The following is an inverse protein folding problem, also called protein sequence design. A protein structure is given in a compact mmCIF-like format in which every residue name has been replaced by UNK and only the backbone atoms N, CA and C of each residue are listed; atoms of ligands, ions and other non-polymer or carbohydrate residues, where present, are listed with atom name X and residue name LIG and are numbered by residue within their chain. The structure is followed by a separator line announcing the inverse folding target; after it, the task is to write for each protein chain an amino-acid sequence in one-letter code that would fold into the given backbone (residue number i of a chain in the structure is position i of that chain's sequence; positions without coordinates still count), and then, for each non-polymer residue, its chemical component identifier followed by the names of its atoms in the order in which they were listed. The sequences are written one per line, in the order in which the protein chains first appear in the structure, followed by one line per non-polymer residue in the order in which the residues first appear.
data_IF_210617399464
#
_entry.id   IF_210617399464
#
_cell.length_a   1.000
_cell.length_b   1.000
_cell.length_c   1.000
_cell.angle_alpha   90.00
_cell.angle_beta   90.00
_cell.angle_gamma   90.00
#
_symmetry.space_group_name_H-M   'P 1'
#
loop_
_entity.id
_entity.type
_entity.pdbx_description
1 polymer ?
#
# COMPACT_ATOMS: atom_id res chain seq x y z
N UNK A 1 7.40 12.07 -4.64
CA UNK A 1 6.44 11.60 -5.33
C UNK A 1 5.39 13.05 -6.06
N UNK A 2 5.53 13.27 -7.32
CA UNK A 2 4.40 14.70 -7.63
C UNK A 2 3.45 14.36 -8.45
N UNK A 3 2.21 14.61 -8.37
CA UNK A 3 1.35 14.14 -8.85
C UNK A 3 0.30 15.65 -9.61
N UNK A 4 0.33 15.39 -10.79
CA UNK A 4 -0.32 16.44 -11.83
C UNK A 4 -1.93 16.92 -12.67
N UNK A 5 -2.78 15.19 -12.04
CA UNK A 5 -3.61 14.71 -12.90
C UNK A 5 -4.19 14.27 -11.99
N UNK A 6 -5.99 14.22 -12.33
CA UNK A 6 -6.71 13.88 -11.78
C UNK A 6 -7.05 12.54 -12.00
N UNK A 7 -6.19 11.48 -11.60
CA UNK A 7 -6.01 9.78 -11.47
C UNK A 7 -4.98 9.49 -10.71
N UNK A 8 -5.28 7.93 -10.26
CA UNK A 8 -4.76 7.29 -9.16
C UNK A 8 -3.29 6.97 -10.18
N UNK A 9 -2.00 7.36 -9.13
CA UNK A 9 -0.80 6.82 -9.49
C UNK A 9 -0.15 6.69 -8.39
N UNK A 10 0.79 5.40 -9.05
CA UNK A 10 1.47 4.65 -7.94
C UNK A 10 2.98 4.32 -8.22
N UNK A 11 3.66 4.55 -7.22
CA UNK A 11 5.03 4.57 -6.67
C UNK A 11 5.34 3.38 -5.99
N UNK A 12 6.50 2.23 -6.56
CA UNK A 12 6.54 0.92 -5.56
C UNK A 12 8.34 1.07 -5.53
N UNK A 13 9.10 1.40 -4.19
CA UNK A 13 10.08 0.47 -3.41
C UNK A 13 10.91 -0.01 -4.54
N UNK A 14 12.07 -0.08 -4.93
CA UNK A 14 12.83 -1.14 -5.13
C UNK A 14 13.29 -1.66 -4.27
N UNK A 15 13.10 -1.78 -3.07
CA UNK A 15 13.46 -2.23 -1.71
C UNK A 15 12.37 -3.70 -1.53
N UNK A 16 12.98 -5.05 -1.75
CA UNK A 16 12.33 -6.13 -1.50
C UNK A 16 12.64 -6.54 0.11
N UNK A 17 11.46 -6.82 1.02
CA UNK A 17 11.97 -7.27 2.41
C UNK A 17 11.16 -8.73 2.64
N UNK A 18 12.17 -9.29 3.44
CA UNK A 18 12.29 -10.79 2.90
C UNK A 18 11.96 -11.76 4.38
N UNK A 19 12.41 -10.76 5.23
CA UNK A 19 12.09 -11.59 6.93
C UNK A 19 12.23 -10.22 7.82
N UNK A 20 12.36 -10.51 8.74
CA UNK A 20 12.50 -9.21 9.86
C UNK A 20 11.51 -7.89 10.33
N UNK A 21 12.21 -6.96 10.66
CA UNK A 21 11.28 -5.71 11.29
C UNK A 21 11.83 -4.57 10.19
N UNK A 22 10.89 -3.76 9.61
CA UNK A 22 11.14 -2.97 8.97
C UNK A 22 10.03 -1.99 9.15
N UNK A 23 10.56 -0.55 9.38
CA UNK A 23 9.95 0.69 9.46
C UNK A 23 10.23 1.45 8.05
N UNK A 24 9.18 2.60 7.87
CA UNK A 24 9.04 3.42 7.15
C UNK A 24 8.21 4.10 7.43
N UNK A 25 8.92 5.85 7.45
CA UNK A 25 7.92 7.06 7.46
C UNK A 25 7.52 7.74 6.93
N UNK A 26 6.19 8.24 6.47
CA UNK A 26 5.95 8.65 5.09
C UNK A 26 5.58 10.01 5.71
N UNK A 27 5.92 11.17 4.96
CA UNK A 27 5.76 12.64 5.16
C UNK A 27 4.49 12.87 4.62
N UNK A 28 3.83 13.52 4.48
CA UNK A 28 2.63 13.72 3.28
C UNK A 28 1.94 15.02 3.65
N UNK A 29 2.39 16.13 2.40
CA UNK A 29 2.53 17.27 2.51
C UNK A 29 1.05 17.60 1.32
N UNK A 30 0.08 18.16 1.60
CA UNK A 30 -1.10 18.14 0.57
C UNK A 30 -1.37 19.88 -0.14
N UNK A 31 -1.42 19.78 -1.17
CA UNK A 31 -1.29 21.10 -1.45
C UNK A 31 -2.39 22.02 -1.62
N UNK A 32 -3.67 21.52 -1.31
CA UNK A 32 -4.72 22.23 -1.58
C UNK A 32 -5.53 22.16 0.64
N UNK A 33 -6.39 22.65 0.64
CA UNK A 33 -6.94 22.72 1.79
C UNK A 33 -7.83 21.53 1.87
N UNK A 34 -7.17 19.92 2.88
CA UNK A 34 -8.59 18.88 3.29
C UNK A 34 -7.62 17.84 3.37
N UNK A 35 -8.53 16.75 3.79
CA UNK A 35 -7.54 15.57 3.95
C UNK A 35 -6.87 14.62 2.97
N UNK A 36 -6.03 14.04 2.86
CA UNK A 36 -5.18 13.36 1.62
C UNK A 36 -6.09 12.32 1.37
N UNK A 37 -5.86 11.79 0.18
CA UNK A 37 -6.17 11.00 -0.80
C UNK A 37 -5.13 9.97 -0.63
N UNK A 38 -4.12 9.35 -0.22
CA UNK A 38 -2.99 8.85 -0.55
C UNK A 38 -3.65 7.29 0.63
N UNK A 39 -3.17 5.65 -0.43
CA UNK A 39 -3.26 4.85 -0.02
C UNK A 39 -1.41 4.59 -0.14
N UNK A 40 -1.05 3.61 1.52
CA UNK A 40 0.45 3.78 1.90
C UNK A 40 0.43 2.16 2.49
N UNK A 41 1.22 1.05 1.61
CA UNK A 41 1.32 0.18 2.30
C UNK A 41 2.34 -0.79 1.67
N UNK A 42 2.12 -2.27 1.88
CA UNK A 42 2.93 -2.99 1.31
C UNK A 42 2.82 -4.13 -0.12
N UNK A 43 2.67 -4.57 -1.05
CA UNK A 43 2.86 -4.70 -2.50
C UNK A 43 3.96 -6.17 -2.41
N UNK A 44 3.52 -6.85 -2.90
CA UNK A 44 4.17 -8.17 -3.37
C UNK A 44 5.53 -7.37 -4.54
N UNK A 45 6.46 -8.00 -4.81
CA UNK A 45 7.56 -7.36 -5.50
C UNK A 45 7.32 -7.87 -7.06
N UNK A 46 6.16 -6.92 -7.72
CA UNK A 46 5.60 -7.26 -8.77
C UNK A 46 5.99 -5.75 -9.69
N UNK A 47 6.26 -6.10 -11.10
CA UNK A 47 6.07 -5.04 -11.67
C UNK A 47 4.61 -4.79 -12.07
N UNK A 48 4.43 -3.37 -12.57
CA UNK A 48 2.79 -2.51 -12.30
C UNK A 48 3.05 -2.51 -14.17
N UNK A 49 3.97 -2.90 -15.10
CA UNK A 49 3.95 -2.06 -16.07
C UNK A 49 4.44 -3.26 -16.97
N UNK A 50 4.97 -4.35 -16.42
CA UNK A 50 5.45 -5.72 -17.79
C UNK A 50 4.01 -6.69 -18.13
N UNK A 51 3.71 -6.27 -19.29
CA UNK A 51 2.96 -6.62 -20.16
C UNK A 51 1.32 -6.23 -19.66
N UNK A 52 1.15 -5.09 -18.80
CA UNK A 52 0.36 -4.57 -18.17
C UNK A 52 0.12 -3.04 -18.57
N UNK A 53 -0.62 -2.43 -19.57
CA UNK A 53 -0.89 -1.49 -20.19
C UNK A 53 -1.40 -0.23 -19.63
N UNK A 54 -0.68 0.23 -19.45
CA UNK A 54 -1.66 2.21 -18.62
C UNK A 54 -3.18 2.69 -19.12
N UNK A 55 -3.32 2.51 -20.25
CA UNK A 55 -4.03 3.02 -21.03
C UNK A 55 -5.52 1.59 -20.65
N UNK A 56 -4.94 0.72 -21.53
CA UNK A 56 -6.18 -0.90 -21.99
C UNK A 56 -6.13 -1.04 -20.89
N UNK A 57 -5.43 -1.51 -19.94
CA UNK A 57 -5.36 -2.58 -19.04
C UNK A 57 -5.45 -1.73 -17.87
N UNK A 58 -4.82 -0.36 -17.47
CA UNK A 58 -5.15 0.42 -16.21
C UNK A 58 -6.56 1.39 -16.30
N UNK A 59 -6.91 1.64 -17.58
CA UNK A 59 -7.59 2.82 -17.51
C UNK A 59 -7.34 3.67 -17.21
N UNK A 60 -5.59 3.70 -17.08
CA UNK A 60 -5.36 5.37 -16.84
C UNK A 60 -4.86 5.66 -14.84
N UNK A 61 -5.60 4.95 -14.40
CA UNK A 61 -5.36 4.56 -13.11
C UNK A 61 -5.05 3.38 -12.93
N UNK A 62 -3.99 3.52 -12.04
CA UNK A 62 -3.08 2.58 -11.07
C UNK A 62 -3.08 2.47 -10.09
N UNK A 63 -3.99 0.99 -9.23
CA UNK A 63 -4.41 1.27 -8.56
C UNK A 63 -4.17 -0.07 -7.86
N UNK A 64 -3.24 -0.73 -7.20
CA UNK A 64 -3.15 -2.78 -6.88
C UNK A 64 -4.11 -3.02 -5.97
N UNK A 65 -3.99 -2.21 -5.57
CA UNK A 65 -5.39 -3.02 -4.18
C UNK A 65 -6.74 -3.20 -4.71
N UNK A 66 -6.96 -2.17 -5.89
CA UNK A 66 -8.45 -2.53 -6.01
C UNK A 66 -8.99 -3.49 -7.48
N UNK A 67 -7.38 -4.00 -7.86
CA UNK A 67 -7.30 -5.21 -8.78
C UNK A 67 -7.68 -6.30 -8.04
N UNK A 68 -9.02 -7.28 -9.01
CA UNK A 68 -9.71 -8.55 -8.53
C UNK A 68 -10.25 -8.78 -10.21
N UNK A 69 -10.50 -10.44 -9.92
CA UNK A 69 -11.10 -11.47 -10.78
C UNK A 69 -12.57 -10.35 -11.19
N UNK A 70 -13.08 -9.93 -10.62
CA UNK A 70 -14.18 -8.69 -10.65
C UNK A 70 -14.21 -7.37 -11.35
N UNK A 71 -13.19 -6.88 -10.72
CA UNK A 71 -12.46 -5.33 -11.14
C UNK A 71 -10.98 -5.31 -12.06
N UNK A 72 -10.67 -5.78 -12.85
CA UNK A 72 -9.74 -5.84 -13.72
C UNK A 72 -9.12 -6.68 -13.54
N UNK A 73 -10.02 -7.65 -14.17
CA UNK A 73 -9.35 -9.49 -14.80
C UNK A 73 -7.91 -9.71 -15.23
N UNK A 74 -7.88 -8.58 -16.16
CA UNK A 74 -6.37 -9.20 -16.81
C UNK A 74 -5.56 -8.46 -16.05
N UNK A 75 -5.85 -7.39 -15.84
CA UNK A 75 -4.81 -6.51 -14.22
C UNK A 75 -4.30 -7.96 -13.29
N UNK A 76 -5.69 -7.98 -12.22
CA UNK A 76 -5.36 -9.39 -11.46
C UNK A 76 -4.96 -10.32 -12.02
N UNK A 77 -5.01 -10.83 -12.89
CA UNK A 77 -4.12 -12.11 -13.46
C UNK A 77 -2.53 -11.76 -14.24
N UNK A 78 -2.53 -10.60 -14.77
CA UNK A 78 -0.99 -10.35 -14.98
C UNK A 78 -0.22 -10.13 -13.38
N UNK A 79 -0.59 -9.74 -12.82
CA UNK A 79 -0.06 -9.39 -11.03
C UNK A 79 0.07 -10.72 -10.82
N UNK A 80 -0.51 -11.60 -10.70
CA UNK A 80 -0.41 -13.14 -10.15
C UNK A 80 0.22 -13.72 -10.59
N UNK A 81 0.21 -13.86 -12.35
CA UNK A 81 1.62 -14.72 -13.23
C UNK A 81 3.14 -14.17 -12.94
N UNK A 82 3.05 -13.15 -12.00
CA UNK A 82 4.62 -12.89 -11.55
C UNK A 82 5.02 -13.27 -10.11
N UNK A 83 3.85 -14.23 -9.80
CA UNK A 83 3.73 -15.24 -8.28
C UNK A 83 5.19 -16.08 -8.35
N UNK A 84 6.46 -15.87 -7.22
CA UNK A 84 7.44 -17.26 -7.15
C UNK A 84 7.05 -17.36 -6.40
N UNK A 85 8.24 -18.78 -5.93
CA UNK A 85 7.83 -19.20 -4.66
C UNK A 85 8.25 -18.53 -3.60
N UNK A 86 8.67 -17.06 -3.30
CA UNK A 86 9.58 -16.27 -2.43
C UNK A 86 8.04 -15.52 -1.55
N UNK A 87 6.65 -15.82 -2.43
CA UNK A 87 5.71 -15.48 -2.10
C UNK A 87 5.04 -16.04 -0.64
N UNK A 88 5.71 -17.36 -0.35
CA UNK A 88 5.12 -18.24 0.41
C UNK A 88 3.71 -18.60 0.11
N UNK A 89 3.00 -18.56 1.57
CA UNK A 89 1.46 -19.38 1.71
C UNK A 89 0.67 -17.99 1.86
N UNK A 90 0.86 -16.75 2.06
CA UNK A 90 0.61 -15.42 2.45
C UNK A 90 -0.20 -15.06 1.22
N UNK A 91 -1.77 -15.12 1.30
CA UNK A 91 -2.78 -14.73 -0.12
C UNK A 91 -2.76 -13.02 0.24
N UNK A 92 -2.07 -12.25 1.30
CA UNK A 92 -1.70 -10.96 1.14
C UNK A 92 -1.35 -10.57 -0.01
N UNK A 93 -1.57 -10.14 -1.16
CA UNK A 93 -0.96 -9.49 -2.46
C UNK A 93 -0.11 -8.00 -2.40
N UNK A 94 -1.54 -7.30 -1.71
CA UNK A 94 -1.25 -6.50 -1.83
C UNK A 94 -2.25 -5.72 -0.35
N UNK A 95 -1.56 -4.67 0.46
CA UNK A 95 -2.55 -4.68 1.86
C UNK A 95 -1.66 -2.48 1.98
N UNK A 96 -3.29 -1.61 2.06
CA UNK A 96 -2.82 -0.33 2.38
C UNK A 96 -3.91 0.58 3.08
N UNK A 97 -2.84 1.07 3.92
CA UNK A 97 -3.62 2.23 4.70
C UNK A 97 -4.27 3.17 4.13
N UNK A 98 -5.53 3.85 4.20
CA UNK A 98 -5.92 4.67 3.24
C UNK A 98 -5.76 5.93 4.28
N UNK A 99 -5.50 7.36 4.05
CA UNK A 99 -4.87 8.33 4.49
C UNK A 99 -6.19 8.89 5.02
N UNK A 100 -7.36 8.64 4.08
CA UNK A 100 -8.40 9.94 4.11
C UNK A 100 -9.22 9.44 6.00
N UNK A 101 -9.50 8.10 6.11
CA UNK A 101 -10.36 7.47 7.09
C UNK A 101 -9.93 6.65 7.82
N UNK A 102 -8.10 6.05 7.24
CA UNK A 102 -7.28 5.18 7.86
C UNK A 102 -7.65 3.64 7.68
N UNK A 103 -8.64 3.31 7.26
CA UNK A 103 -9.29 2.02 6.52
C UNK A 103 -7.86 0.90 5.99
N UNK A 104 -8.02 -0.23 6.26
CA UNK A 104 -7.41 -1.33 5.88
C UNK A 104 -7.93 -1.68 4.41
N UNK A 105 -7.14 -1.97 3.23
CA UNK A 105 -7.86 -2.30 1.83
C UNK A 105 -6.53 -3.43 1.57
N UNK A 106 -7.08 -4.87 1.05
CA UNK A 106 -6.27 -5.83 1.01
C UNK A 106 -6.53 -6.55 0.00
N UNK A 107 -6.12 -7.10 -1.04
CA UNK A 107 -6.49 -7.72 -1.94
C UNK A 107 -5.13 -9.11 -2.61
N UNK A 108 -6.04 -10.34 -2.83
CA UNK A 108 -5.17 -11.39 -3.36
C UNK A 108 -5.00 -11.71 -4.28
N UNK A 109 -5.44 -10.80 -5.54
CA UNK A 109 -5.73 -10.75 -6.76
C UNK A 109 -6.93 -11.26 -7.57
N UNK A 110 -7.62 -12.08 -6.43
CA UNK A 110 -8.20 -13.25 -7.38
C UNK A 110 -9.72 -13.31 -6.08
N UNK A 111 -10.26 -12.53 -5.25
CA UNK A 111 -11.46 -12.44 -4.77
C UNK A 111 -11.47 -11.17 -4.90
N UNK A 112 -12.86 -10.37 -4.66
CA UNK A 112 -13.20 -9.07 -4.42
C UNK A 112 -11.81 -8.40 -3.37
N UNK A 113 -11.84 -7.19 -3.70
CA UNK A 113 -10.50 -6.50 -2.41
C UNK A 113 -11.30 -6.78 -1.48
N UNK A 114 -10.71 -6.44 -0.15
CA UNK A 114 -11.79 -6.63 1.13
C UNK A 114 -11.48 -5.23 1.61
N UNK A 115 -11.92 -4.50 2.42
CA UNK A 115 -11.60 -3.81 4.12
C UNK A 115 -12.03 -4.00 5.06
N UNK A 116 -11.15 -3.72 5.93
CA UNK A 116 -11.48 -4.55 7.43
C UNK A 116 -11.30 -3.67 8.12
N UNK A 117 -12.57 -3.10 8.73
CA UNK A 117 -12.21 -2.23 9.94
C UNK A 117 -11.00 -3.08 11.18
N UNK A 118 -10.38 -2.12 12.04
CA UNK A 118 -9.68 -2.32 12.81
C UNK A 118 -9.72 -1.17 14.15
N UNK A 119 -8.89 -1.75 15.29
CA UNK A 119 -9.37 -0.59 16.23
C UNK A 119 -9.03 0.48 16.20
N UNK A 120 -7.66 0.78 15.71
CA UNK A 120 -6.83 2.05 15.71
C UNK A 120 -7.16 2.46 14.73
N UNK A 121 -8.05 2.55 13.25
CA UNK A 121 -8.60 3.25 12.52
C UNK A 121 -8.54 4.55 12.70
N UNK A 122 -7.73 5.56 12.22
CA UNK A 122 -6.98 6.78 12.17
C UNK A 122 -7.43 7.69 11.18
N UNK A 123 -8.26 8.46 10.25
CA UNK A 123 -7.75 9.12 9.00
C UNK A 123 -6.53 10.44 9.59
N UNK A 124 -5.65 11.07 8.53
CA UNK A 124 -5.25 12.18 8.45
C UNK A 124 -6.31 13.56 8.26
N UNK A 125 -5.91 14.59 8.75
CA UNK A 125 -6.91 15.38 8.52
C UNK A 125 -6.59 16.71 7.92
N UNK A 126 -4.75 16.83 7.23
CA UNK A 126 -4.20 17.48 6.76
C UNK A 126 -2.90 17.13 6.21
N UNK A 127 -1.77 17.82 6.85
CA UNK A 127 -0.31 17.37 6.72
C UNK A 127 -0.16 16.36 8.22
N UNK A 128 1.01 15.72 7.61
CA UNK A 128 1.63 15.13 8.71
C UNK A 128 1.76 13.83 8.40
N UNK A 129 2.34 13.01 9.56
CA UNK A 129 3.03 11.23 8.95
C UNK A 129 2.28 10.22 9.41
N UNK A 130 2.53 8.96 8.57
CA UNK A 130 2.08 7.52 8.64
C UNK A 130 3.65 7.01 8.56
N UNK A 131 3.58 6.46 9.66
CA UNK A 131 4.59 5.26 9.55
C UNK A 131 3.76 3.98 9.26
N UNK A 132 4.70 2.96 8.98
CA UNK A 132 4.07 1.51 8.75
C UNK A 132 5.45 0.86 8.95
N UNK A 133 5.38 -0.29 10.18
CA UNK A 133 6.07 -1.70 10.38
C UNK A 133 5.82 -2.55 9.95
N UNK A 134 6.18 -3.07 9.24
CA UNK A 134 6.25 -4.38 8.55
C UNK A 134 7.16 -5.59 9.45
N UNK A 135 6.18 -6.23 10.05
CA UNK A 135 7.26 -7.60 10.95
C UNK A 135 6.78 -8.86 10.09
N UNK A 136 7.73 -8.98 9.56
CA UNK A 136 7.00 -10.51 8.73
C UNK A 136 7.78 -11.65 10.09
N UNK A 137 8.83 -11.68 11.09
CA UNK A 137 8.46 -12.69 12.06
C UNK A 137 7.06 -12.95 12.60
N UNK A 138 6.23 -12.01 12.71
CA UNK A 138 5.13 -12.37 13.80
C UNK A 138 3.78 -12.47 12.50
N UNK A 139 4.41 -11.58 11.18
CA UNK A 139 3.39 -11.62 10.15
C UNK A 139 2.11 -10.75 10.24
N UNK A 140 2.60 -9.33 10.75
CA UNK A 140 2.16 -8.24 10.86
C UNK A 140 2.18 -6.55 10.56
N UNK A 141 1.45 -6.08 10.23
CA UNK A 141 1.23 -4.45 9.59
C UNK A 141 0.81 -3.78 10.50
N UNK A 142 1.70 -3.22 11.43
CA UNK A 142 1.33 -1.92 12.16
C UNK A 142 1.15 -0.51 11.49
N UNK A 143 0.02 0.45 12.36
CA UNK A 143 0.24 1.57 11.39
C UNK A 143 1.11 2.53 12.91
N UNK A 144 1.23 3.82 12.24
CA UNK A 144 1.70 5.20 13.03
C UNK A 144 1.62 6.20 12.73
N UNK A 145 1.16 7.52 13.42
CA UNK A 145 0.48 8.64 13.01
C UNK A 145 0.79 9.50 13.95
N UNK A 146 1.73 10.31 12.97
CA UNK A 146 2.42 11.60 14.04
C UNK A 146 3.24 11.00 15.15
N UNK A 147 4.12 9.36 14.65
CA UNK A 147 4.72 9.37 16.09
C UNK A 147 3.78 8.23 16.98
N UNK A 148 2.81 8.11 17.00
CA UNK A 148 1.75 7.32 18.11
C UNK A 148 1.63 6.12 17.27
N UNK A 149 1.82 5.28 17.86
CA UNK A 149 1.38 3.46 17.33
C UNK A 149 -0.15 3.62 17.67
N UNK A 150 -1.09 3.65 16.49
CA UNK A 150 -2.81 3.31 16.28
C UNK A 150 -2.88 1.89 16.56
N UNK A 151 -2.07 0.88 16.34
CA UNK A 151 -2.10 -0.60 16.66
C UNK A 151 -1.62 -1.41 14.84
N UNK A 152 -2.00 -3.00 15.19
CA UNK A 152 -1.88 -3.83 13.97
C UNK A 152 -2.97 -3.18 13.28
N UNK A 153 -2.66 -3.45 11.96
CA UNK A 153 -4.19 -3.55 11.03
C UNK A 153 -3.91 -4.21 10.17
N UNK A 154 -2.83 -4.97 10.15
CA UNK A 154 -3.46 -6.70 9.31
C UNK A 154 -2.46 -7.52 9.80
N UNK A 155 -2.95 -8.87 9.47
CA UNK A 155 -2.02 -9.96 10.06
C UNK A 155 -1.98 -11.08 8.97
N UNK A 156 -1.29 -12.06 9.13
CA UNK A 156 -1.28 -13.47 8.07
C UNK A 156 -0.04 -13.12 6.99
N UNK A 157 0.44 -11.88 7.42
CA UNK A 157 1.93 -11.48 6.43
C UNK A 157 2.81 -12.68 6.13
N UNK A 158 3.14 -12.82 4.72
CA UNK A 158 4.38 -13.78 4.62
C UNK A 158 5.17 -13.06 3.36
N UNK A 159 6.41 -14.12 3.44
CA UNK A 159 7.45 -14.13 1.81
C UNK A 159 7.55 -12.77 1.84
N UNK A 160 7.89 -12.14 0.42
CA UNK A 160 8.46 -10.99 0.02
C UNK A 160 7.43 -9.57 -0.45
N UNK A 161 8.02 -8.67 0.38
CA UNK A 161 7.08 -8.00 0.10
C UNK A 161 7.78 -6.20 -0.56
N UNK A 162 7.34 -5.34 -0.81
CA UNK A 162 7.87 -3.98 -1.28
C UNK A 162 7.00 -3.09 -0.81
N UNK A 163 7.58 -1.75 -0.42
CA UNK A 163 6.47 -0.56 0.12
C UNK A 163 6.23 -0.21 -1.41
N UNK A 164 4.62 0.32 -0.87
CA UNK A 164 4.31 1.24 -2.57
C UNK A 164 3.59 2.25 -1.55
N UNK A 165 3.22 3.28 -2.27
CA UNK A 165 2.57 4.54 -2.52
C UNK A 165 1.15 4.87 -3.75
N UNK A 166 0.11 5.20 -3.44
CA UNK A 166 -0.53 5.36 -4.50
C UNK A 166 -1.74 6.47 -4.05
N UNK A 167 -1.58 7.50 -5.16
CA UNK A 167 -2.05 8.66 -4.74
C UNK A 167 -3.12 9.35 -5.76
N UNK A 168 -4.08 10.10 -5.22
CA UNK A 168 -5.11 10.50 -6.19
C UNK A 168 -6.15 12.19 -6.41
N UNK A 169 -4.37 12.60 -5.60
CA UNK A 169 -4.67 14.10 -5.17
C UNK A 169 -2.87 14.44 -5.80
N UNK A 170 -2.83 16.01 -5.77
CA UNK A 170 -1.52 16.80 -5.65
C UNK A 170 -1.53 16.76 -4.44
N UNK A 171 -0.12 15.97 -4.14
CA UNK A 171 0.33 16.17 -2.50
C UNK A 171 1.74 16.15 -2.51
N UNK A 172 2.61 15.72 -1.82
CA UNK A 172 4.36 15.68 -2.12
C UNK A 172 4.03 14.71 -1.09
N UNK A 173 4.76 13.22 -1.61
CA UNK A 173 5.27 12.37 -0.65
C UNK A 173 6.67 11.86 -0.93
N UNK A 174 7.18 11.88 0.86
CA UNK A 174 8.58 11.50 0.66
C UNK A 174 8.53 9.93 1.89
N UNK A 175 9.40 9.40 1.41
CA UNK A 175 9.76 8.40 2.22
C UNK A 175 11.32 8.22 3.01
N UNK A 176 11.01 7.74 4.28
CA UNK A 176 12.30 7.90 5.20
C UNK A 176 12.04 6.22 5.56
N UNK A 177 13.60 6.07 5.80
CA UNK A 177 14.12 4.75 6.43
C UNK A 177 14.09 5.63 8.20
N UNK A 178 13.34 4.60 9.31
CA UNK A 178 14.31 5.24 10.75
C UNK A 178 13.77 4.08 11.36
N UNK A 179 13.81 4.11 12.78
CA UNK A 179 13.66 2.97 13.74
C UNK A 179 12.52 3.27 14.27
N UNK A 180 11.67 2.28 14.18
CA UNK A 180 10.41 2.00 14.67
C UNK A 180 10.29 3.13 16.17
N UNK A 181 9.74 3.27 16.68
CA UNK A 181 9.35 4.42 17.92
C UNK A 181 9.26 2.87 18.88
N UNK A 182 10.32 3.16 19.85
CA UNK A 182 9.63 1.89 20.88
C UNK A 182 8.21 2.16 21.77
#
# INVERSE_FOLDING_TARGET
MFTDDLGWSTAVSGHVMRGGRHFVEFAIETHRQGAPSVNLGIIRPVSLTDGIDLETDWEGKVHPVFASSSFKPAVAEKLRSQRTAKWEESNVHCCTYYSYNGRCYWTDWDSENDSSDWQGQEGLRGNGTIGLLLDLDEGTLSVFKNGRRLGVMKEGLGGEHCWFVTANRPCTISISRDRAPN
#
